data_IF_962948310432
#
_entry.id   IF_962948310432
#
_cell.length_a   1.000
_cell.length_b   1.000
_cell.length_c   1.000
_cell.angle_alpha   90.00
_cell.angle_beta   90.00
_cell.angle_gamma   90.00
#
_symmetry.space_group_name_H-M   'P 1'
#
loop_
_entity.id
_entity.type
_entity.pdbx_description
1 polymer ?
#
# COMPACT_ATOMS: atom_id res chain seq x y z
N UNK A 1 25.85 4.65 3.50
CA UNK A 1 26.52 5.13 2.68
C UNK A 1 26.25 5.06 1.13
N UNK A 2 26.71 5.99 0.33
CA UNK A 2 25.92 6.04 -0.92
C UNK A 2 27.32 5.04 -1.67
N UNK A 3 27.39 4.30 -2.72
CA UNK A 3 27.84 3.51 -3.66
C UNK A 3 28.18 4.19 -4.80
N UNK A 4 29.02 4.00 -6.07
CA UNK A 4 29.53 4.37 -7.00
C UNK A 4 28.45 4.46 -8.23
N UNK A 5 27.35 3.68 -7.97
CA UNK A 5 25.87 3.82 -9.40
C UNK A 5 25.46 5.24 -8.74
N UNK A 6 25.31 5.59 -7.64
CA UNK A 6 24.73 6.65 -7.41
C UNK A 6 25.13 7.73 -7.73
N UNK A 7 26.23 8.12 -8.12
CA UNK A 7 27.23 9.38 -8.44
C UNK A 7 26.28 9.90 -9.51
N UNK A 8 25.65 9.33 -10.59
CA UNK A 8 24.70 10.17 -11.44
C UNK A 8 24.10 10.99 -11.27
N UNK A 9 23.47 11.05 -9.90
CA UNK A 9 22.56 12.20 -9.48
C UNK A 9 23.12 12.59 -8.64
N UNK A 10 24.44 12.96 -8.29
CA UNK A 10 25.42 14.36 -7.11
C UNK A 10 25.48 15.29 -8.71
N UNK A 11 25.80 16.55 -8.35
CA UNK A 11 26.15 17.41 -9.22
C UNK A 11 27.79 17.00 -8.74
N UNK A 12 28.62 17.13 -10.43
CA UNK A 12 30.30 16.95 -10.03
C UNK A 12 30.66 17.86 -9.58
N UNK A 13 31.36 18.39 -8.12
CA UNK A 13 31.80 18.82 -6.92
C UNK A 13 33.47 18.87 -7.65
N UNK A 14 33.90 19.50 -8.20
CA UNK A 14 35.34 19.36 -8.51
C UNK A 14 36.09 18.88 -7.06
N UNK A 15 37.01 17.79 -7.29
CA UNK A 15 37.55 16.97 -6.17
C UNK A 15 38.52 18.25 -5.15
N UNK A 16 38.60 19.74 -5.75
CA UNK A 16 39.18 20.38 -5.02
C UNK A 16 38.80 21.07 -3.98
N UNK A 17 37.69 21.86 -4.48
CA UNK A 17 37.38 22.33 -3.30
C UNK A 17 36.88 21.44 -1.87
N UNK A 18 36.55 20.36 -1.96
CA UNK A 18 36.44 19.36 -0.74
C UNK A 18 37.30 19.10 -0.17
N UNK A 19 38.42 18.98 -1.04
CA UNK A 19 39.73 19.23 -0.07
C UNK A 19 40.42 19.84 0.64
N UNK A 20 40.27 21.17 0.47
CA UNK A 20 40.33 22.27 1.01
C UNK A 20 39.31 22.58 2.26
N UNK A 21 37.96 22.22 2.55
CA UNK A 21 37.05 22.44 3.44
C UNK A 21 37.44 21.20 4.13
N UNK A 22 37.47 19.73 4.25
CA UNK A 22 37.84 18.72 5.19
C UNK A 22 39.42 19.16 6.13
N UNK A 23 40.22 19.79 5.67
CA UNK A 23 41.50 20.33 6.05
C UNK A 23 41.53 21.44 6.86
N UNK A 24 40.32 22.38 6.98
CA UNK A 24 40.35 24.09 7.83
C UNK A 24 38.94 24.18 8.29
N UNK A 25 38.30 23.79 8.13
CA UNK A 25 36.75 24.44 7.95
C UNK A 25 35.76 23.00 8.75
N UNK A 26 35.80 22.13 9.24
CA UNK A 26 35.20 21.06 9.63
C UNK A 26 34.36 19.88 8.53
N UNK A 27 33.27 19.11 9.29
CA UNK A 27 32.53 18.54 8.12
C UNK A 27 31.54 19.25 7.02
N UNK A 28 31.82 18.36 6.04
CA UNK A 28 31.51 16.59 5.56
C UNK A 28 32.61 15.69 5.93
N UNK A 29 32.76 14.92 7.07
CA UNK A 29 33.88 14.07 7.10
C UNK A 29 34.18 12.98 5.99
N UNK A 30 34.78 13.03 4.81
CA UNK A 30 34.90 11.67 4.44
C UNK A 30 35.36 10.25 5.11
N UNK A 31 35.18 9.51 4.49
CA UNK A 31 35.50 7.78 5.23
C UNK A 31 36.35 7.35 3.75
N UNK A 32 37.33 6.87 3.78
CA UNK A 32 38.59 6.74 2.80
C UNK A 32 38.27 4.79 2.81
N UNK A 33 37.66 4.25 1.37
CA UNK A 33 37.62 2.96 1.37
C UNK A 33 38.95 1.89 1.06
N UNK A 34 39.22 0.93 1.01
CA UNK A 34 40.87 0.45 1.18
C UNK A 34 40.74 0.89 -0.76
N UNK A 35 39.98 0.46 -1.34
CA UNK A 35 40.00 1.31 -3.12
C UNK A 35 40.85 2.73 -2.90
N UNK A 36 40.72 3.15 -1.82
CA UNK A 36 41.54 5.15 -2.23
C UNK A 36 40.11 5.96 -2.46
N UNK A 37 39.00 5.33 -2.89
CA UNK A 37 38.04 6.06 -2.55
C UNK A 37 37.24 6.74 -2.01
N UNK A 38 36.45 7.90 -1.91
CA UNK A 38 35.79 8.72 -0.33
C UNK A 38 34.77 8.69 -0.52
N UNK A 39 33.75 8.00 0.76
CA UNK A 39 32.53 8.12 0.67
C UNK A 39 32.21 8.93 2.02
N UNK A 40 30.80 9.62 1.60
CA UNK A 40 29.70 10.59 2.96
C UNK A 40 29.05 10.09 3.02
N UNK A 41 28.89 10.45 4.92
CA UNK A 41 27.50 9.47 5.27
C UNK A 41 26.14 10.18 4.22
N UNK A 42 25.02 9.40 4.15
CA UNK A 42 24.22 9.93 3.42
C UNK A 42 23.21 11.06 4.17
N UNK A 43 23.17 11.57 5.46
CA UNK A 43 23.25 13.00 5.69
C UNK A 43 23.58 13.68 5.98
N UNK A 44 25.03 13.97 5.13
CA UNK A 44 25.29 15.36 4.18
C UNK A 44 25.07 15.40 2.81
N UNK A 45 24.35 14.74 2.30
CA UNK A 45 23.87 14.95 1.11
C UNK A 45 23.65 15.84 0.88
N UNK A 46 22.50 16.64 1.80
CA UNK A 46 21.95 17.70 1.40
C UNK A 46 22.81 18.54 1.56
N UNK A 47 23.67 18.56 2.40
CA UNK A 47 25.06 19.89 2.75
C UNK A 47 25.39 20.09 1.68
N UNK A 48 26.30 19.30 0.86
CA UNK A 48 26.80 18.95 -0.09
C UNK A 48 26.62 19.24 -1.33
N UNK A 49 25.13 19.02 -1.40
CA UNK A 49 24.18 19.77 -2.78
C UNK A 49 24.17 21.17 -2.59
N UNK A 50 24.08 22.08 -1.30
CA UNK A 50 24.07 23.09 -1.43
C UNK A 50 24.95 23.74 -1.80
N UNK A 51 26.07 23.19 -1.46
CA UNK A 51 27.64 23.50 -0.75
C UNK A 51 27.78 23.68 -3.01
N UNK A 52 27.07 22.83 -3.37
CA UNK A 52 27.90 22.97 -4.66
C UNK A 52 26.79 23.80 -5.59
N UNK A 53 26.18 23.96 -5.51
CA UNK A 53 25.08 25.12 -6.14
C UNK A 53 25.32 26.35 -5.31
N UNK A 54 25.80 26.57 -4.15
CA UNK A 54 26.28 28.04 -3.93
C UNK A 54 27.51 28.29 -4.24
N UNK A 55 28.46 27.32 -4.67
CA UNK A 55 29.74 27.53 -5.77
C UNK A 55 29.45 28.02 -7.06
N UNK A 56 28.30 26.91 -7.39
CA UNK A 56 28.17 27.48 -9.00
C UNK A 56 27.04 28.56 -9.19
N UNK A 57 27.13 28.99 -7.94
CA UNK A 57 26.47 30.50 -7.70
C UNK A 57 27.21 31.81 -7.79
N UNK A 58 28.56 31.91 -7.27
CA UNK A 58 30.22 32.15 -7.78
C UNK A 58 30.50 32.80 -5.93
N UNK A 59 29.49 32.16 -5.38
CA UNK A 59 29.89 32.19 -3.37
C UNK A 59 31.39 31.78 -3.59
N UNK A 60 32.20 32.28 -2.59
CA UNK A 60 33.69 31.86 -1.57
C UNK A 60 33.51 30.57 -1.53
N UNK A 61 34.38 29.95 -1.79
CA UNK A 61 34.58 28.59 -0.86
C UNK A 61 34.67 28.79 0.61
N UNK A 62 35.46 29.25 0.84
CA UNK A 62 35.52 30.09 2.51
C UNK A 62 34.41 30.25 3.28
N UNK A 63 33.76 30.87 2.43
CA UNK A 63 32.31 31.19 3.03
C UNK A 63 31.14 30.00 2.99
N UNK A 64 31.41 28.85 1.54
CA UNK A 64 30.55 28.00 1.70
C UNK A 64 30.68 27.08 2.50
N UNK A 65 32.10 26.16 2.51
CA UNK A 65 32.67 25.23 3.17
C UNK A 65 31.96 25.25 4.61
N UNK A 66 31.94 26.36 5.36
CA UNK A 66 32.45 26.26 6.94
C UNK A 66 30.50 26.67 7.11
N UNK A 67 29.88 26.83 6.11
CA UNK A 67 28.23 27.38 6.70
C UNK A 67 27.76 25.78 7.30
N UNK A 68 26.57 25.78 7.66
CA UNK A 68 25.64 25.20 8.24
C UNK A 68 24.54 25.33 6.86
N UNK A 69 23.66 24.01 6.72
CA UNK A 69 22.69 24.33 5.51
C UNK A 69 21.60 25.29 5.56
N UNK A 70 21.35 25.68 6.87
CA UNK A 70 20.33 26.61 6.85
C UNK A 70 21.41 28.31 6.73
N UNK A 71 22.78 28.36 6.89
CA UNK A 71 23.54 29.43 5.98
C UNK A 71 23.48 29.38 4.77
N UNK A 72 23.39 28.25 3.81
CA UNK A 72 23.65 28.18 3.19
C UNK A 72 22.42 28.42 2.58
N UNK A 73 21.50 27.61 2.62
CA UNK A 73 20.10 28.09 1.81
C UNK A 73 19.62 29.55 2.04
N UNK A 74 20.24 30.39 3.32
CA UNK A 74 19.90 31.87 3.92
C UNK A 74 20.88 32.73 2.36
N UNK A 75 22.35 32.31 1.95
CA UNK A 75 23.22 32.94 1.22
C UNK A 75 22.64 32.88 -0.36
N UNK A 76 21.90 31.64 -0.57
CA UNK A 76 21.20 31.54 -1.70
C UNK A 76 19.69 31.85 -1.70
N UNK A 77 19.43 32.55 -0.86
CA UNK A 77 18.37 33.21 -1.10
C UNK A 77 16.93 32.26 -1.12
N UNK A 78 17.39 31.45 -0.61
CA UNK A 78 16.15 30.10 -0.64
C UNK A 78 15.30 30.10 0.95
N UNK A 79 14.37 30.36 0.74
CA UNK A 79 13.99 29.86 2.29
C UNK A 79 14.38 28.50 3.21
N UNK A 80 14.33 28.49 4.31
CA UNK A 80 14.84 27.45 4.85
C UNK A 80 13.67 26.25 4.40
N UNK A 81 14.71 25.17 3.92
CA UNK A 81 13.42 24.09 3.71
C UNK A 81 13.04 23.76 5.19
N UNK A 82 11.97 23.83 5.92
CA UNK A 82 11.24 23.34 7.09
C UNK A 82 11.35 22.38 6.66
N UNK A 83 11.47 21.42 7.73
CA UNK A 83 11.41 19.50 7.47
C UNK A 83 10.10 20.03 7.33
N UNK A 84 9.67 18.93 5.75
CA UNK A 84 8.24 19.26 5.88
C UNK A 84 7.66 18.45 7.25
N UNK A 85 6.42 18.93 7.68
CA UNK A 85 6.28 18.94 8.64
C UNK A 85 4.71 17.64 8.39
N UNK A 86 5.15 16.46 8.78
CA UNK A 86 4.93 14.73 8.25
C UNK A 86 2.86 15.01 8.31
N UNK A 87 2.94 16.24 9.63
CA UNK A 87 1.41 16.11 9.81
C UNK A 87 0.97 17.29 8.53
N UNK A 88 1.47 18.23 8.21
CA UNK A 88 1.33 19.22 7.68
C UNK A 88 1.09 18.55 5.73
N UNK A 89 1.44 17.95 5.55
CA UNK A 89 1.64 17.01 4.34
C UNK A 89 0.34 15.79 4.40
N UNK A 90 0.17 14.82 5.46
CA UNK A 90 -0.65 14.33 5.46
C UNK A 90 -1.76 14.37 5.48
N UNK A 91 -2.31 15.98 6.00
CA UNK A 91 -3.15 16.83 6.33
C UNK A 91 -3.74 17.06 4.93
N UNK A 92 -2.77 17.50 4.34
CA UNK A 92 -2.44 18.24 2.61
C UNK A 92 -2.98 17.14 1.81
N UNK A 93 -2.48 15.80 1.59
CA UNK A 93 -3.05 14.62 1.20
C UNK A 93 -4.43 13.94 1.33
N UNK A 94 -4.58 14.27 2.89
CA UNK A 94 -5.69 13.48 3.00
C UNK A 94 -6.80 14.70 2.32
N UNK A 95 -6.96 15.85 2.48
CA UNK A 95 -7.79 16.80 2.03
C UNK A 95 -7.90 16.31 0.32
N UNK A 96 -7.20 16.49 -0.26
CA UNK A 96 -6.65 16.08 -1.70
C UNK A 96 -7.51 14.51 -2.28
N UNK A 97 -7.55 13.43 -1.56
CA UNK A 97 -8.36 12.59 -1.64
C UNK A 97 -9.26 12.65 -0.77
N UNK A 98 -10.29 13.44 -0.19
CA UNK A 98 -11.09 13.65 0.04
C UNK A 98 -12.06 14.30 -1.03
N UNK A 99 -11.18 15.68 -1.97
CA UNK A 99 -11.78 16.10 -3.03
C UNK A 99 -11.62 15.36 -3.98
N UNK A 100 -11.48 14.09 -4.46
CA UNK A 100 -11.31 13.55 -5.38
C UNK A 100 -12.29 12.36 -4.87
N UNK A 101 -12.47 11.81 -3.88
CA UNK A 101 -13.73 11.20 -3.52
C UNK A 101 -14.79 11.60 -3.90
N UNK A 102 -15.16 12.73 -3.34
CA UNK A 102 -16.21 13.78 -3.52
C UNK A 102 -16.54 13.88 -5.45
N UNK A 103 -15.37 13.98 -6.05
CA UNK A 103 -15.57 14.18 -7.67
C UNK A 103 -16.07 12.61 -8.29
N UNK A 104 -15.65 11.64 -7.38
CA UNK A 104 -16.17 10.45 -7.99
C UNK A 104 -17.63 10.11 -7.52
N UNK A 105 -17.97 10.41 -6.61
CA UNK A 105 -19.16 10.34 -6.07
C UNK A 105 -20.03 11.79 -6.95
N UNK A 106 -19.64 12.46 -7.09
CA UNK A 106 -20.76 13.83 -8.13
C UNK A 106 -20.72 12.46 -9.62
N UNK A 107 -19.37 11.98 -10.32
CA UNK A 107 -19.68 10.72 -11.40
C UNK A 107 -20.63 9.57 -10.99
N UNK A 108 -20.37 9.15 -9.75
CA UNK A 108 -21.70 8.31 -9.22
C UNK A 108 -23.10 9.00 -9.63
N UNK A 109 -23.47 10.20 -9.28
CA UNK A 109 -24.69 10.85 -9.32
C UNK A 109 -25.02 10.78 -11.14
N UNK A 110 -24.10 11.33 -11.67
CA UNK A 110 -23.98 11.62 -12.90
C UNK A 110 -24.00 10.16 -14.13
N UNK A 111 -23.71 9.24 -13.22
CA UNK A 111 -23.71 7.95 -14.06
C UNK A 111 -22.68 7.77 -14.89
N UNK A 112 -21.52 8.73 -14.80
CA UNK A 112 -19.88 9.17 -15.46
C UNK A 112 -18.92 8.11 -14.95
N UNK A 113 -19.20 6.51 -16.02
CA UNK A 113 -18.25 5.26 -15.95
C UNK A 113 -16.87 6.35 -16.41
N UNK A 114 -16.87 6.97 -17.32
CA UNK A 114 -15.41 7.25 -17.82
C UNK A 114 -15.27 8.12 -16.96
N UNK A 115 -15.50 8.92 -16.03
CA UNK A 115 -14.57 9.66 -14.51
C UNK A 115 -14.03 8.63 -13.60
N UNK A 116 -15.14 7.19 -13.32
CA UNK A 116 -14.92 6.66 -12.52
C UNK A 116 -13.42 5.36 -12.70
N UNK A 117 -13.56 5.20 -14.01
CA UNK A 117 -12.86 4.27 -14.29
C UNK A 117 -11.30 5.20 -14.63
N UNK A 118 -11.63 6.63 -15.55
CA UNK A 118 -10.03 7.18 -15.44
C UNK A 118 -9.77 7.51 -14.45
N UNK A 119 -10.32 7.85 -13.63
CA UNK A 119 -9.76 8.32 -12.28
C UNK A 119 -8.76 7.68 -11.33
N UNK A 120 -9.98 6.15 -11.26
CA UNK A 120 -9.36 4.37 -10.89
C UNK A 120 -8.02 4.37 -11.38
N UNK A 121 -7.90 4.66 -12.54
CA UNK A 121 -6.43 4.19 -13.50
C UNK A 121 -5.20 5.05 -12.97
N UNK A 122 -6.12 6.51 -13.01
CA UNK A 122 -4.67 7.63 -12.43
C UNK A 122 -4.80 7.31 -10.90
N UNK A 123 -5.36 7.12 -10.06
CA UNK A 123 -4.59 6.93 -9.07
C UNK A 123 -4.08 5.65 -8.62
N UNK A 124 -4.32 4.61 -9.38
CA UNK A 124 -3.86 3.04 -9.67
C UNK A 124 -2.20 3.57 -9.80
N UNK A 125 -2.35 3.89 -10.81
CA UNK A 125 -0.57 3.77 -11.30
C UNK A 125 0.33 5.07 -11.05
N UNK A 126 -0.10 6.28 -10.18
CA UNK A 126 0.23 7.13 -9.02
C UNK A 126 0.76 6.85 -7.82
N UNK A 127 -0.10 5.97 -7.03
CA UNK A 127 -0.41 5.45 -5.43
C UNK A 127 0.28 3.89 -5.52
N UNK A 128 0.20 3.41 -6.35
CA UNK A 128 0.53 1.92 -6.40
C UNK A 128 -0.91 1.02 -5.72
N UNK A 129 -0.94 -0.34 -5.63
CA UNK A 129 -2.10 -0.88 -5.62
C UNK A 129 -2.32 -1.00 -4.21
N UNK A 130 -1.60 -1.06 -2.73
CA UNK A 130 -1.54 -1.28 -1.78
C UNK A 130 -2.36 0.38 -1.35
N UNK A 131 -1.66 1.42 -1.64
CA UNK A 131 -2.17 2.73 -1.32
C UNK A 131 -3.35 3.08 -1.54
N UNK A 132 -4.05 2.82 -3.23
CA UNK A 132 -4.97 2.53 -3.71
C UNK A 132 -6.07 2.48 -3.27
N UNK A 133 -5.97 1.00 -2.68
CA UNK A 133 -7.17 0.16 -1.69
C UNK A 133 -7.04 1.11 -0.07
N UNK A 134 -6.53 1.46 0.29
CA UNK A 134 -6.21 1.47 1.25
C UNK A 134 -6.79 3.29 1.47
N UNK A 135 -6.20 4.16 0.16
CA UNK A 135 -6.41 5.82 0.77
C UNK A 135 -7.62 6.06 -0.40
N UNK A 136 -8.05 5.29 -1.30
CA UNK A 136 -9.26 5.32 -2.08
C UNK A 136 -10.28 4.63 -1.66
N UNK A 137 -10.07 3.16 -2.61
CA UNK A 137 -11.20 2.41 -2.74
C UNK A 137 -11.95 1.92 -1.27
N UNK A 138 -11.36 2.02 -0.17
CA UNK A 138 -11.81 2.10 1.53
C UNK A 138 -12.86 2.98 1.67
N UNK A 139 -12.32 4.48 1.25
CA UNK A 139 -12.89 5.55 1.68
C UNK A 139 -13.95 6.28 0.54
N UNK A 140 -13.91 5.72 -0.50
CA UNK A 140 -14.96 5.45 -1.54
C UNK A 140 -16.24 4.43 -1.41
N UNK A 141 -15.61 3.26 -0.93
CA UNK A 141 -16.69 2.72 -0.28
C UNK A 141 -17.90 2.88 0.51
N UNK A 142 -16.94 3.57 1.82
CA UNK A 142 -17.96 3.68 2.87
C UNK A 142 -18.61 5.21 2.79
N UNK A 143 -18.20 5.58 1.72
CA UNK A 143 -18.40 6.66 1.49
C UNK A 143 -20.04 6.72 0.41
N UNK A 144 -19.94 5.96 -0.64
CA UNK A 144 -21.36 5.08 -1.13
C UNK A 144 -22.25 4.62 -0.21
N UNK A 145 -21.43 3.97 0.48
CA UNK A 145 -22.18 2.83 2.09
C UNK A 145 -23.59 4.20 2.86
N UNK A 146 -22.56 5.39 3.10
CA UNK A 146 -23.52 6.10 4.07
C UNK A 146 -24.38 7.11 2.79
N UNK A 147 -23.86 7.75 1.88
CA UNK A 147 -24.55 8.23 1.06
C UNK A 147 -26.12 7.06 0.93
N UNK A 148 -25.81 6.34 0.27
CA UNK A 148 -27.31 5.03 0.15
C UNK A 148 -27.98 5.16 1.57
N UNK A 149 -27.35 5.10 2.82
CA UNK A 149 -27.94 4.82 4.07
C UNK A 149 -28.44 6.40 4.81
N UNK A 150 -28.43 7.49 3.92
CA UNK A 150 -28.70 8.89 4.08
C UNK A 150 -29.72 9.29 3.39
N UNK A 151 -30.14 8.21 1.98
CA UNK A 151 -30.87 8.74 1.25
C UNK A 151 -30.29 9.92 0.14
N UNK A 152 -28.93 10.24 0.03
CA UNK A 152 -28.13 11.02 -0.68
C UNK A 152 -27.69 10.06 -2.14
N UNK A 153 -28.05 9.10 -2.16
CA UNK A 153 -27.46 7.78 -2.94
C UNK A 153 -28.90 7.33 -3.20
N UNK A 154 -29.17 6.78 -4.44
CA UNK A 154 -30.52 5.79 -4.41
C UNK A 154 -30.03 4.76 -5.31
N UNK A 155 -30.83 3.49 -4.54
CA UNK A 155 -30.26 1.96 -5.07
C UNK A 155 -29.42 1.76 -6.70
N UNK A 156 -29.96 2.67 -7.84
CA UNK A 156 -29.03 2.48 -8.69
C UNK A 156 -27.76 2.94 -8.70
N UNK A 157 -27.54 4.64 -8.22
CA UNK A 157 -26.63 4.91 -8.20
C UNK A 157 -25.51 4.11 -7.39
N UNK A 158 -25.54 2.88 -5.95
CA UNK A 158 -24.81 2.73 -5.23
C UNK A 158 -24.70 1.62 -6.35
N UNK A 159 -25.46 0.72 -7.07
CA UNK A 159 -25.38 -0.74 -8.01
C UNK A 159 -24.08 -0.40 -8.88
N UNK A 160 -24.32 1.02 -9.40
CA UNK A 160 -23.42 1.90 -10.21
C UNK A 160 -22.42 1.73 -9.93
N UNK A 161 -21.96 2.49 -8.89
CA UNK A 161 -20.75 2.40 -8.23
C UNK A 161 -20.05 1.30 -8.15
N UNK A 162 -20.85 0.08 -7.61
CA UNK A 162 -20.62 -1.14 -6.98
C UNK A 162 -20.60 -2.01 -8.42
N UNK A 163 -20.49 -2.00 -9.74
CA UNK A 163 -20.27 -2.33 -11.19
C UNK A 163 -18.71 -2.03 -11.78
N UNK A 164 -18.73 -0.35 -11.56
CA UNK A 164 -17.72 0.09 -11.56
C UNK A 164 -16.37 -0.35 -11.42
N UNK A 165 -16.23 -0.18 -9.87
CA UNK A 165 -15.41 -0.68 -8.53
C UNK A 165 -14.97 -2.37 -8.78
N UNK A 166 -16.04 -3.30 -8.69
CA UNK A 166 -15.95 -4.73 -9.84
C UNK A 166 -15.62 -5.15 -10.01
N UNK A 167 -15.19 -4.71 -11.64
CA UNK A 167 -14.60 -4.69 -12.86
C UNK A 167 -13.42 -3.83 -12.82
N UNK A 168 -13.01 -2.63 -11.95
CA UNK A 168 -11.86 -2.59 -12.04
C UNK A 168 -11.24 -3.57 -11.66
N UNK A 169 -11.56 -3.81 -10.22
CA UNK A 169 -10.88 -4.59 -8.96
C UNK A 169 -10.40 -5.69 -9.32
N UNK A 170 -11.25 -6.37 -10.03
CA UNK A 170 -11.56 -7.84 -10.69
C UNK A 170 -10.24 -7.75 -11.76
N UNK A 171 -10.72 -6.98 -12.67
CA UNK A 171 -9.03 -6.47 -13.16
C UNK A 171 -7.84 -6.40 -12.96
N UNK A 172 -7.52 -5.69 -11.94
CA UNK A 172 -6.35 -5.51 -11.83
C UNK A 172 -5.51 -6.25 -10.66
N UNK A 173 -6.73 -7.51 -10.14
CA UNK A 173 -6.19 -8.55 -9.12
C UNK A 173 -5.61 -9.59 -9.82
N UNK A 174 -6.41 -9.87 -11.50
CA UNK A 174 -6.59 -10.78 -12.32
C UNK A 174 -4.51 -10.78 -12.51
N UNK A 175 -4.84 -9.40 -13.81
CA UNK A 175 -3.62 -9.10 -13.86
C UNK A 175 -2.22 -8.80 -13.41
N UNK A 176 -2.20 -8.73 -12.06
CA UNK A 176 -1.41 -8.66 -10.43
C UNK A 176 -1.34 -10.21 -10.70
N UNK A 177 -1.61 -11.30 -10.71
CA UNK A 177 -1.78 -12.77 -9.99
C UNK A 177 -1.78 -13.51 -11.44
N UNK A 178 -2.01 -12.69 -12.52
CA UNK A 178 -1.29 -13.58 -13.76
C UNK A 178 -0.10 -14.26 -13.98
N UNK A 179 -0.15 -16.07 -14.00
CA UNK A 179 1.11 -16.68 -13.56
C UNK A 179 2.35 -16.64 -12.67
N UNK A 180 0.89 -16.49 -11.47
CA UNK A 180 2.07 -16.79 -10.48
C UNK A 180 1.78 -18.04 -9.88
N UNK A 181 3.05 -18.65 -9.52
CA UNK A 181 3.15 -20.07 -9.41
C UNK A 181 3.70 -20.75 -8.09
N UNK A 182 3.32 -19.40 -7.07
CA UNK A 182 3.77 -19.50 -5.60
C UNK A 182 2.59 -20.74 -4.53
N UNK A 183 2.63 -20.55 -3.16
CA UNK A 183 1.62 -21.39 -2.86
C UNK A 183 0.46 -20.72 -2.86
N UNK A 184 -0.51 -21.88 -2.80
CA UNK A 184 -2.16 -21.35 -3.28
C UNK A 184 -2.72 -21.28 -2.00
N UNK A 185 -3.72 -19.95 -2.16
CA UNK A 185 -4.60 -19.25 -1.39
C UNK A 185 -5.84 -19.43 -2.16
N UNK A 186 -6.67 -19.86 -1.02
CA UNK A 186 -8.09 -19.77 -2.05
C UNK A 186 -8.95 -18.90 -1.04
N UNK A 187 -9.11 -18.11 -1.71
CA UNK A 187 -10.54 -16.83 -1.33
C UNK A 187 -11.88 -17.21 -1.80
N UNK A 188 -12.48 -16.87 -0.91
CA UNK A 188 -14.22 -16.93 -0.72
C UNK A 188 -15.08 -16.24 0.11
N UNK A 189 -16.23 -15.97 -0.06
CA UNK A 189 -17.21 -15.30 1.02
C UNK A 189 -18.01 -16.68 1.63
N UNK A 190 -18.60 -16.36 2.98
CA UNK A 190 -19.90 -17.66 3.20
C UNK A 190 -20.93 -17.51 2.66
N UNK A 191 -21.67 -18.76 2.59
CA UNK A 191 -22.67 -19.05 2.16
C UNK A 191 -23.83 -17.28 2.69
N UNK A 192 -24.63 -17.53 1.50
CA UNK A 192 -25.53 -16.04 2.11
C UNK A 192 -25.05 -15.06 1.79
N UNK A 193 -23.14 -14.39 2.04
CA UNK A 193 -22.75 -13.38 1.50
C UNK A 193 -23.01 -12.67 0.36
N UNK A 194 -23.33 -11.90 0.41
CA UNK A 194 -23.52 -11.40 -1.09
C UNK A 194 -22.55 -9.62 -1.51
N UNK A 195 -22.06 -9.61 -0.71
CA UNK A 195 -20.81 -8.37 -0.85
C UNK A 195 -19.44 -8.56 -1.36
N UNK A 196 -19.11 -8.62 -2.55
CA UNK A 196 -17.74 -8.89 -3.49
C UNK A 196 -16.66 -7.86 -3.05
N UNK A 197 -17.05 -6.70 -2.80
CA UNK A 197 -15.77 -5.67 -2.72
C UNK A 197 -14.39 -5.58 -1.78
N UNK A 198 -14.97 -6.25 -0.31
CA UNK A 198 -14.14 -6.63 0.57
C UNK A 198 -13.30 -7.92 -0.30
N UNK A 199 -13.73 -8.40 -0.46
CA UNK A 199 -12.58 -9.99 -1.15
C UNK A 199 -12.16 -9.34 -2.37
N UNK A 200 -12.32 -8.75 -3.16
CA UNK A 200 -12.20 -8.29 -4.77
C UNK A 200 -10.80 -6.86 -4.11
N UNK A 201 -10.77 -5.98 -2.88
CA UNK A 201 -9.89 -5.30 -2.30
C UNK A 201 -8.41 -6.79 -1.49
N UNK A 202 -9.39 -7.63 -0.57
CA UNK A 202 -8.73 -8.44 -0.09
C UNK A 202 -7.29 -8.94 -1.83
N UNK A 203 -8.08 -9.60 -2.60
CA UNK A 203 -7.59 -10.26 -3.62
C UNK A 203 -6.27 -9.49 -4.74
N UNK A 204 -6.69 -8.21 -4.81
CA UNK A 204 -5.45 -7.22 -5.05
C UNK A 204 -4.45 -7.19 -4.47
N UNK A 205 -5.00 -6.88 -2.81
CA UNK A 205 -3.72 -6.88 -2.01
C UNK A 205 -3.09 -8.55 -1.78
N UNK A 206 -3.33 -9.87 -1.51
CA UNK A 206 -3.10 -10.65 -1.77
C UNK A 206 -2.16 -10.88 -2.83
N UNK A 207 -2.51 -10.22 -4.00
CA UNK A 207 -2.01 -10.23 -5.67
C UNK A 207 -0.24 -9.90 -5.42
N UNK A 208 0.28 -8.88 -4.18
CA UNK A 208 1.19 -8.74 -3.93
C UNK A 208 2.32 -9.37 -3.32
N UNK A 209 1.66 -10.54 -2.64
CA UNK A 209 2.24 -11.65 -2.83
C UNK A 209 2.46 -12.83 -3.53
N UNK A 210 3.58 -13.83 -2.73
CA UNK A 210 3.76 -14.91 -3.54
C UNK A 210 2.50 -15.43 -4.27
N UNK A 211 1.57 -15.75 -3.52
CA UNK A 211 0.31 -16.55 -3.67
C UNK A 211 -0.06 -16.57 -4.89
N UNK A 212 -0.63 -17.79 -5.49
CA UNK A 212 -1.58 -18.33 -6.27
C UNK A 212 -2.89 -18.40 -6.09
N UNK A 213 -3.25 -16.89 -6.43
CA UNK A 213 -4.79 -17.09 -5.45
C UNK A 213 -6.00 -18.33 -6.79
N UNK A 214 -6.82 -18.31 -6.07
CA UNK A 214 -7.82 -19.37 -6.07
C UNK A 214 -9.08 -18.79 -5.88
N UNK A 215 -9.76 -17.98 -6.60
CA UNK A 215 -10.83 -17.27 -6.61
C UNK A 215 -12.34 -17.94 -6.61
N UNK A 216 -13.05 -18.09 -5.43
CA UNK A 216 -14.04 -19.17 -5.32
C UNK A 216 -15.14 -17.82 -5.89
N UNK A 217 -15.01 -17.01 -5.24
CA UNK A 217 -15.80 -15.84 -5.33
C UNK A 217 -17.22 -15.89 -4.29
N UNK A 218 -18.36 -15.48 -4.18
CA UNK A 218 -19.62 -14.86 -4.04
C UNK A 218 -19.92 -16.32 -3.09
N UNK A 219 -20.94 -16.57 -2.21
CA UNK A 219 -22.19 -17.38 -1.63
C UNK A 219 -21.78 -18.53 -2.07
N UNK A 220 -20.21 -19.04 -1.81
CA UNK A 220 -20.36 -20.66 -2.36
C UNK A 220 -20.61 -21.28 -1.10
N UNK A 221 -21.16 -22.49 -1.20
CA UNK A 221 -21.67 -23.46 -0.41
C UNK A 221 -20.61 -24.29 0.68
N UNK A 222 -20.87 -24.34 1.93
CA UNK A 222 -19.48 -24.59 2.76
C UNK A 222 -18.86 -25.65 2.58
N UNK A 223 -19.57 -26.88 2.06
CA UNK A 223 -19.28 -28.60 1.87
C UNK A 223 -18.42 -28.23 0.86
N UNK A 224 -18.82 -27.46 -0.39
CA UNK A 224 -17.87 -27.24 -1.78
C UNK A 224 -16.54 -26.34 -1.57
N UNK A 225 -16.44 -25.24 -0.33
CA UNK A 225 -15.36 -24.88 0.26
C UNK A 225 -14.45 -25.92 0.86
N UNK A 226 -14.98 -26.73 1.56
CA UNK A 226 -14.68 -27.88 2.23
C UNK A 226 -13.76 -28.57 1.56
N UNK A 227 -14.60 -29.42 0.57
CA UNK A 227 -14.11 -30.03 -0.22
C UNK A 227 -13.11 -29.67 -1.10
N UNK A 228 -12.85 -28.61 -1.83
CA UNK A 228 -12.72 -28.02 -2.57
C UNK A 228 -10.81 -27.02 -1.50
N UNK A 229 -10.56 -27.19 -0.60
CA UNK A 229 -9.85 -26.88 0.06
C UNK A 229 -9.30 -28.37 0.49
N UNK A 230 -9.74 -29.45 0.85
CA UNK A 230 -9.24 -30.90 1.45
C UNK A 230 -8.60 -31.23 0.25
N UNK A 231 -9.05 -30.88 -1.27
CA UNK A 231 -8.85 -31.53 -2.36
C UNK A 231 -7.11 -30.79 -2.64
N UNK A 232 -7.16 -29.10 -3.02
CA UNK A 232 -6.31 -28.81 -3.54
C UNK A 232 -5.16 -28.07 -2.27
N UNK A 233 -5.28 -28.89 -1.29
CA UNK A 233 -4.55 -28.50 0.21
C UNK A 233 -3.96 -27.19 -0.08
N UNK A 234 -4.60 -26.15 -0.32
CA UNK A 234 -4.05 -24.61 -0.26
C UNK A 234 -3.00 -24.15 1.39
N UNK A 235 -2.31 -23.57 1.22
CA UNK A 235 -1.86 -23.28 2.67
C UNK A 235 -2.43 -22.18 3.31
N UNK A 236 -3.48 -21.63 2.75
CA UNK A 236 -4.10 -20.27 2.97
C UNK A 236 -5.57 -20.15 2.90
N UNK A 237 -6.64 -20.28 3.53
CA UNK A 237 -7.86 -19.69 3.12
C UNK A 237 -8.63 -18.86 3.86
N UNK A 238 -8.91 -17.55 3.10
CA UNK A 238 -9.22 -16.36 3.62
C UNK A 238 -10.80 -16.02 3.07
N UNK A 239 -11.51 -15.40 4.05
CA UNK A 239 -12.91 -15.07 3.92
C UNK A 239 -12.95 -13.55 4.12
N UNK A 240 -13.73 -12.95 3.46
CA UNK A 240 -14.37 -11.56 3.93
C UNK A 240 -15.80 -11.67 4.19
N UNK A 241 -15.80 -10.86 5.16
CA UNK A 241 -17.39 -11.12 6.00
C UNK A 241 -17.61 -9.65 6.11
N UNK A 242 -18.88 -9.10 5.26
CA UNK A 242 -19.48 -8.00 5.98
C UNK A 242 -20.51 -7.80 7.05
N UNK A 243 -20.46 -6.89 7.02
CA UNK A 243 -21.72 -6.13 8.49
C UNK A 243 -22.88 -6.79 8.41
N UNK A 244 -23.30 -7.96 7.68
CA UNK A 244 -24.80 -8.19 7.60
C UNK A 244 -25.11 -8.64 8.71
N UNK A 245 -26.26 -8.84 8.76
CA UNK A 245 -27.38 -9.28 10.27
C UNK A 245 -26.97 -10.88 10.79
N UNK A 246 -26.26 -11.29 10.36
CA UNK A 246 -26.09 -13.03 10.34
C UNK A 246 -24.90 -13.75 11.46
N UNK A 247 -24.54 -13.10 12.38
CA UNK A 247 -23.19 -12.98 12.98
C UNK A 247 -23.26 -14.43 13.87
N UNK A 248 -24.69 -14.87 13.89
CA UNK A 248 -24.99 -16.31 14.70
C UNK A 248 -24.50 -17.68 13.11
N UNK A 249 -24.92 -17.00 12.51
CA UNK A 249 -24.48 -18.32 11.28
C UNK A 249 -22.89 -18.14 10.55
N UNK A 250 -21.89 -16.83 11.16
CA UNK A 250 -20.89 -17.07 10.64
C UNK A 250 -19.93 -17.76 11.53
N UNK A 251 -20.10 -17.46 13.00
CA UNK A 251 -19.48 -17.97 13.47
C UNK A 251 -19.46 -19.41 13.78
N UNK A 252 -20.51 -20.06 13.36
CA UNK A 252 -21.07 -21.93 13.17
C UNK A 252 -20.11 -22.14 11.78
N UNK A 253 -20.31 -21.14 10.77
CA UNK A 253 -19.66 -21.47 9.75
C UNK A 253 -18.08 -21.86 10.10
N UNK A 254 -17.63 -20.63 10.55
CA UNK A 254 -16.10 -20.59 10.28
C UNK A 254 -15.15 -21.62 11.51
N UNK A 255 -16.21 -22.24 12.50
CA UNK A 255 -15.67 -23.32 13.37
C UNK A 255 -16.12 -24.48 12.29
N UNK A 256 -17.14 -24.64 11.70
CA UNK A 256 -16.96 -25.92 10.93
C UNK A 256 -15.90 -26.24 9.87
N UNK A 257 -16.27 -25.55 9.38
CA UNK A 257 -14.42 -25.03 8.49
C UNK A 257 -13.58 -25.30 9.18
N UNK A 258 -13.16 -24.75 10.68
CA UNK A 258 -11.57 -25.37 10.92
C UNK A 258 -11.87 -26.84 11.59
N UNK A 259 -12.88 -27.30 11.57
CA UNK A 259 -12.82 -28.65 12.30
C UNK A 259 -12.68 -29.36 11.23
N UNK A 260 -13.15 -29.46 9.86
CA UNK A 260 -13.47 -29.96 8.70
C UNK A 260 -12.31 -29.93 7.84
N UNK A 261 -11.70 -29.01 7.85
CA UNK A 261 -9.91 -28.63 6.93
C UNK A 261 -9.15 -29.28 7.49
N UNK A 262 -8.41 -30.02 6.76
CA UNK A 262 -7.19 -30.56 6.99
C UNK A 262 -6.31 -29.28 7.70
N UNK A 263 -5.76 -29.70 8.98
CA UNK A 263 -4.72 -29.08 10.01
C UNK A 263 -3.34 -28.27 9.41
N UNK A 264 -3.10 -28.29 8.10
CA UNK A 264 -2.07 -27.54 7.50
C UNK A 264 -2.29 -26.76 7.01
N UNK A 265 -4.16 -26.33 7.01
CA UNK A 265 -4.68 -24.79 6.18
C UNK A 265 -4.34 -23.99 6.91
N UNK A 266 -4.47 -22.59 7.44
CA UNK A 266 -4.01 -21.91 7.77
C UNK A 266 -5.62 -21.23 7.21
N UNK A 267 -6.37 -20.89 8.11
CA UNK A 267 -7.81 -20.07 8.27
C UNK A 267 -7.67 -18.35 8.96
N UNK A 268 -8.16 -17.49 7.50
CA UNK A 268 -8.27 -16.17 8.20
C UNK A 268 -9.37 -15.46 7.71
N UNK A 269 -9.73 -14.63 8.63
CA UNK A 269 -10.65 -13.86 8.29
C UNK A 269 -11.08 -12.21 8.15
N UNK A 270 -11.48 -11.25 7.48
CA UNK A 270 -11.86 -9.84 7.49
C UNK A 270 -12.61 -9.37 7.50
N UNK A 271 -13.12 -8.08 7.48
CA UNK A 271 -14.09 -7.62 7.56
C UNK A 271 -15.23 -7.17 8.21
N UNK A 272 -15.73 -6.22 8.77
CA UNK A 272 -16.99 -6.17 10.04
C UNK A 272 -17.23 -6.68 10.76
N UNK A 273 -18.01 -7.65 9.53
CA UNK A 273 -18.81 -9.00 10.51
C UNK A 273 -18.37 -10.04 11.05
N UNK A 274 -16.33 -10.03 10.88
CA UNK A 274 -15.87 -11.44 11.46
C UNK A 274 -15.93 -11.10 13.14
N UNK A 275 -16.17 -12.26 13.62
CA UNK A 275 -16.34 -12.81 15.04
C UNK A 275 -15.27 -12.18 15.65
N UNK A 276 -15.36 -11.77 16.90
CA UNK A 276 -14.41 -11.62 17.63
C UNK A 276 -13.85 -13.12 18.30
N UNK A 277 -12.00 -13.15 18.58
CA UNK A 277 -11.58 -14.06 19.48
C UNK A 277 -12.15 -15.81 18.91
N UNK A 278 -12.51 -16.17 17.70
CA UNK A 278 -12.34 -17.74 17.45
C UNK A 278 -11.39 -18.23 17.29
N UNK A 279 -11.34 -19.60 18.12
CA UNK A 279 -9.85 -20.70 18.05
C UNK A 279 -9.47 -21.24 17.10
N UNK A 280 -8.53 -20.66 16.93
CA UNK A 280 -7.40 -21.31 15.19
C UNK A 280 -7.85 -20.23 13.87
N UNK A 281 -8.63 -19.21 14.31
CA UNK A 281 -9.54 -18.70 12.96
C UNK A 281 -8.29 -17.52 13.40
N UNK A 282 -7.39 -16.68 12.26
CA UNK A 282 -7.06 -15.05 12.82
C UNK A 282 -8.19 -13.88 11.99
N UNK A 283 -8.13 -13.31 12.68
CA UNK A 283 -9.12 -11.89 12.25
C UNK A 283 -7.88 -10.77 11.45
N UNK A 284 -8.53 -10.60 10.75
CA UNK A 284 -7.24 -9.58 10.02
C UNK A 284 -8.39 -8.22 10.04
N UNK A 285 -8.03 -7.09 10.67
CA UNK A 285 -8.66 -5.62 11.18
C UNK A 285 -8.50 -4.53 9.91
N UNK A 286 -7.63 -4.65 9.01
CA UNK A 286 -7.32 -3.56 7.98
C UNK A 286 -6.38 -4.47 7.19
N UNK A 287 -6.23 -4.02 5.80
CA UNK A 287 -5.51 -4.26 4.38
C UNK A 287 -4.16 -3.68 4.67
N UNK A 288 -3.84 -2.96 5.88
CA UNK A 288 -2.13 -2.69 6.16
C UNK A 288 -2.26 -3.92 6.88
N UNK A 289 -2.59 -4.46 7.85
CA UNK A 289 -2.09 -5.32 8.24
C UNK A 289 -1.95 -6.63 7.50
N UNK A 290 -3.13 -7.18 6.81
CA UNK A 290 -3.15 -7.86 5.69
C UNK A 290 -1.82 -8.16 4.88
N UNK A 291 -1.55 -7.28 4.26
CA UNK A 291 -0.20 -7.11 3.61
C UNK A 291 0.60 -7.31 4.35
N UNK A 292 1.18 -6.80 5.29
CA UNK A 292 1.92 -7.26 6.19
C UNK A 292 2.20 -8.41 6.58
N UNK A 293 1.26 -9.36 7.12
CA UNK A 293 0.66 -10.35 7.74
C UNK A 293 1.30 -11.36 6.51
N UNK A 294 1.08 -11.48 5.34
CA UNK A 294 1.10 -11.84 4.07
C UNK A 294 2.58 -12.12 3.69
N UNK A 295 3.25 -11.02 4.01
CA UNK A 295 4.79 -10.85 3.95
C UNK A 295 5.04 -12.16 5.08
N UNK A 296 4.81 -12.02 5.85
CA UNK A 296 5.20 -12.33 7.10
C UNK A 296 5.11 -14.43 7.20
N UNK A 297 3.82 -14.44 6.61
CA UNK A 297 3.03 -16.19 6.30
C UNK A 297 4.12 -16.53 5.02
N UNK A 298 4.12 -15.85 4.02
CA UNK A 298 5.23 -16.29 2.79
C UNK A 298 6.41 -16.40 3.18
N UNK A 299 7.31 -15.42 4.15
CA UNK A 299 8.72 -15.85 4.79
C UNK A 299 8.80 -17.27 5.45
N UNK A 300 7.49 -17.23 6.56
CA UNK A 300 7.58 -18.91 7.46
C UNK A 300 7.58 -19.94 6.16
N UNK A 301 6.47 -19.92 5.21
CA UNK A 301 6.38 -20.86 3.85
C UNK A 301 7.92 -21.53 4.13
N UNK A 302 8.32 -20.23 3.38
CA UNK A 302 10.27 -20.20 2.63
C UNK A 302 11.36 -21.03 3.55
N UNK A 303 10.58 -20.44 4.94
CA UNK A 303 12.27 -21.07 5.71
C UNK A 303 11.61 -22.48 6.70
N UNK A 304 10.32 -23.30 6.00
CA UNK A 304 10.23 -24.78 6.50
C UNK A 304 9.76 -25.53 5.60
N UNK A 305 11.08 -25.15 4.16
CA UNK A 305 11.30 -25.88 3.49
C UNK A 305 12.81 -26.42 3.13
#
# INVERSE_FOLDING_TARGET
MISMGERARLPEIPPHPLRFGENRCGPPHSRRLPSGHRRYPKEDVPRLRAIAKALESGYRISKVVSGTLEELHGLMGLKPLMEPNLKSIQENENASNELLIERWIKGIHEYDDDCLIQGFHEQWNKSGPLKFIIEYMVPLIERVGSGWESGELSIPHEHFATECIDGFLTSKWRQLNSRKEGWNLIMATLPEETHNLGLLMSAVVASLSGAKIIYLGLNTPLEDIISTANTLEPQLLCFSISSSEKLLDTEDCLLKLKNELNKNVTLISGGKGTPENLPGIKKIEDFNTFNHWLENFEKQLLTAV
#
